data_IF_857749726824
#
_entry.id   IF_857749726824
#
_cell.length_a   1.000
_cell.length_b   1.000
_cell.length_c   1.000
_cell.angle_alpha   90.00
_cell.angle_beta   90.00
_cell.angle_gamma   90.00
#
_symmetry.space_group_name_H-M   'P 1'
#
loop_
_entity.id
_entity.type
_entity.pdbx_description
1 polymer ?
#
# COMPACT_ATOMS: atom_id res chain seq x y z
N UNK A 1 4.87 -12.79 6.59
CA UNK A 1 5.99 -12.64 6.63
C UNK A 1 6.62 -13.24 8.07
N UNK A 2 8.10 -13.78 8.16
CA UNK A 2 8.24 -14.27 9.49
C UNK A 2 8.87 -13.23 10.59
N UNK A 3 8.17 -14.06 11.83
CA UNK A 3 8.41 -12.71 12.87
C UNK A 3 6.91 -11.92 13.28
N UNK A 4 5.68 -12.12 12.34
CA UNK A 4 4.60 -12.00 12.47
C UNK A 4 3.71 -12.66 13.47
N UNK A 5 2.86 -11.90 14.07
CA UNK A 5 1.97 -12.35 14.23
C UNK A 5 0.61 -12.49 14.28
N UNK A 6 -0.15 -14.12 14.20
CA UNK A 6 -1.29 -14.21 13.69
C UNK A 6 -2.86 -13.42 14.84
N UNK A 7 -3.80 -13.01 13.87
CA UNK A 7 -4.99 -12.66 14.83
C UNK A 7 -6.04 -11.80 14.03
N UNK A 8 -6.96 -11.40 14.56
CA UNK A 8 -8.28 -11.00 13.84
C UNK A 8 -7.62 -9.46 13.19
N UNK A 9 -6.78 -8.58 13.86
CA UNK A 9 -6.10 -7.32 13.77
C UNK A 9 -5.20 -7.21 13.13
N UNK A 10 -5.01 -8.77 12.51
CA UNK A 10 -3.87 -8.80 11.82
C UNK A 10 -4.44 -9.17 10.16
N UNK A 11 -5.30 -9.32 10.06
CA UNK A 11 -5.93 -9.29 8.64
C UNK A 11 -6.83 -8.11 8.10
N UNK A 12 -6.38 -7.96 6.75
CA UNK A 12 -6.69 -6.87 5.92
C UNK A 12 -8.01 -6.46 5.98
N UNK A 13 -9.08 -5.81 5.55
CA UNK A 13 -8.29 -4.60 4.92
C UNK A 13 -7.96 -3.79 6.58
N UNK A 14 -6.81 -3.00 7.05
CA UNK A 14 -6.89 -2.30 8.07
C UNK A 14 -7.77 -0.65 7.61
N UNK A 15 -8.22 -0.34 9.43
CA UNK A 15 -9.15 0.54 8.73
C UNK A 15 -8.82 1.91 10.04
N UNK A 16 -8.48 3.32 8.85
CA UNK A 16 -8.97 4.42 10.01
C UNK A 16 -9.56 5.07 9.34
N UNK A 17 -11.02 6.00 10.06
CA UNK A 17 -11.74 7.38 9.32
C UNK A 17 -12.32 6.91 8.08
N UNK A 18 -12.05 7.64 7.33
CA UNK A 18 -12.89 6.88 5.84
C UNK A 18 -11.58 5.88 4.99
N UNK A 19 -10.74 5.77 6.09
CA UNK A 19 -10.00 4.87 4.91
C UNK A 19 -9.66 3.52 4.95
N UNK A 20 -9.56 2.76 4.49
CA UNK A 20 -9.24 1.50 4.04
C UNK A 20 -8.21 0.80 3.19
N UNK A 21 -7.46 0.28 3.77
CA UNK A 21 -5.77 -0.20 3.74
C UNK A 21 -5.62 -1.58 3.83
N UNK A 22 -5.05 -2.41 2.25
CA UNK A 22 -4.49 -3.33 2.15
C UNK A 22 -2.86 -3.72 2.13
N UNK A 23 -2.10 -4.01 2.59
CA UNK A 23 -0.91 -4.64 1.81
C UNK A 23 -0.78 -5.98 1.22
N UNK A 24 -0.55 -6.15 0.10
CA UNK A 24 -0.11 -7.72 -0.39
C UNK A 24 1.51 -7.38 -1.05
N UNK A 25 2.34 -8.18 -0.13
CA UNK A 25 3.49 -8.17 0.22
C UNK A 25 4.33 -8.73 1.35
N UNK A 26 5.65 -8.40 1.49
CA UNK A 26 6.36 -9.10 2.71
C UNK A 26 7.49 -7.99 2.74
N UNK A 27 8.01 -7.99 4.08
CA UNK A 27 9.16 -7.02 4.09
C UNK A 27 10.25 -8.31 5.30
N UNK A 28 11.15 -8.50 3.98
CA UNK A 28 12.10 -9.27 4.85
C UNK A 28 13.03 -8.51 5.69
N UNK A 29 13.59 -9.79 6.57
CA UNK A 29 14.41 -9.25 7.87
C UNK A 29 13.26 -8.36 8.81
N UNK A 30 12.20 -8.54 8.85
CA UNK A 30 10.93 -8.16 9.77
C UNK A 30 11.33 -8.68 11.03
N UNK A 31 11.16 -7.46 12.29
CA UNK A 31 11.18 -6.55 12.39
C UNK A 31 12.56 -5.13 12.08
N UNK A 32 13.80 -6.05 12.52
CA UNK A 32 15.05 -4.97 12.25
C UNK A 32 15.24 -4.47 11.35
N UNK A 33 14.66 -4.85 10.05
CA UNK A 33 15.15 -4.33 8.72
C UNK A 33 14.01 -3.04 8.58
N UNK A 34 13.12 -2.44 9.41
CA UNK A 34 12.71 -1.59 8.98
C UNK A 34 12.36 -0.90 10.24
N UNK A 35 13.40 -1.18 10.99
CA UNK A 35 13.44 -0.64 12.55
C UNK A 35 14.15 0.92 12.11
N UNK A 36 14.64 1.25 10.88
CA UNK A 36 14.95 3.04 10.98
C UNK A 36 14.24 3.59 10.43
N UNK A 37 13.35 2.75 9.55
CA UNK A 37 12.30 3.57 8.78
C UNK A 37 10.95 4.03 9.69
N UNK A 38 10.65 2.74 10.49
CA UNK A 38 9.54 2.80 11.56
C UNK A 38 10.14 4.25 12.72
N UNK A 39 11.16 4.53 12.78
CA UNK A 39 11.90 5.85 13.72
C UNK A 39 11.22 6.85 13.39
N UNK A 40 10.90 7.50 12.03
CA UNK A 40 10.18 8.33 11.68
C UNK A 40 8.78 8.39 12.06
N UNK A 41 7.93 7.39 12.93
CA UNK A 41 6.90 7.84 13.31
C UNK A 41 6.92 8.05 15.10
N UNK A 42 6.26 9.07 15.74
CA UNK A 42 5.88 8.88 16.98
C UNK A 42 5.71 7.95 18.01
N UNK A 43 6.64 7.56 18.94
CA UNK A 43 6.27 6.47 20.07
C UNK A 43 5.02 6.23 20.32
N UNK A 44 4.33 7.07 20.17
CA UNK A 44 2.89 7.07 21.14
C UNK A 44 2.11 6.80 19.37
N UNK A 45 2.03 6.60 18.31
CA UNK A 45 1.74 5.94 17.02
C UNK A 45 2.09 4.37 17.25
N UNK A 46 3.44 4.48 16.93
CA UNK A 46 4.47 2.97 17.14
C UNK A 46 3.36 2.07 18.09
N UNK A 47 3.03 2.60 19.12
CA UNK A 47 2.38 1.89 20.71
C UNK A 47 0.94 1.62 20.10
N UNK A 48 0.72 2.43 19.40
CA UNK A 48 -0.91 1.85 18.88
C UNK A 48 -1.37 1.15 18.12
N UNK A 49 -0.63 0.72 17.29
CA UNK A 49 -0.01 -0.23 15.99
C UNK A 49 -0.83 -1.41 16.67
N UNK A 50 -1.86 -1.71 16.22
CA UNK A 50 -2.97 -3.01 16.45
C UNK A 50 -2.35 -4.35 16.55
N UNK A 51 -1.40 -4.58 15.82
CA UNK A 51 -1.11 -5.70 15.16
C UNK A 51 0.88 -5.97 15.06
N UNK A 52 1.46 -6.98 15.66
CA UNK A 52 2.46 -7.08 15.59
C UNK A 52 3.08 -7.74 13.83
N UNK A 53 2.59 -7.50 12.80
CA UNK A 53 2.75 -7.48 11.32
C UNK A 53 3.79 -6.41 10.76
N UNK A 54 4.29 -6.45 9.44
CA UNK A 54 5.10 -5.94 8.63
C UNK A 54 3.27 -5.08 8.12
N UNK A 55 2.91 -5.73 7.32
CA UNK A 55 1.14 -4.67 6.92
C UNK A 55 0.66 -3.37 8.15
N UNK A 56 0.70 -4.03 9.38
CA UNK A 56 0.15 -3.18 10.33
C UNK A 56 1.40 -1.91 10.28
N UNK A 57 2.90 -2.02 10.51
CA UNK A 57 3.42 -1.38 10.21
C UNK A 57 3.04 -0.35 9.23
N UNK A 58 3.41 -1.10 8.42
CA UNK A 58 3.10 -0.09 6.57
C UNK A 58 1.77 0.88 6.75
N UNK A 59 0.90 -0.04 7.36
CA UNK A 59 -0.03 1.43 7.43
C UNK A 59 -0.31 1.99 8.45
N UNK A 60 0.77 2.09 9.74
CA UNK A 60 0.50 2.94 10.31
C UNK A 60 1.71 4.44 9.83
N UNK A 61 2.63 3.75 8.84
CA UNK A 61 3.49 4.60 8.05
C UNK A 61 2.94 5.49 7.22
N UNK A 62 1.97 4.93 6.57
CA UNK A 62 0.94 5.61 5.69
C UNK A 62 -0.26 6.47 6.58
N UNK A 63 -1.05 5.96 7.50
CA UNK A 63 -1.67 6.62 7.85
C UNK A 63 -0.76 7.94 8.64
N UNK A 64 -0.01 8.27 9.16
CA UNK A 64 0.91 9.09 9.69
C UNK A 64 0.96 10.30 8.73
N UNK A 65 1.10 10.02 7.56
CA UNK A 65 0.93 10.91 6.66
C UNK A 65 -0.02 11.21 6.04
N UNK A 66 -1.10 10.56 5.90
CA UNK A 66 -2.46 11.19 5.68
C UNK A 66 -3.07 12.20 7.15
N UNK A 67 -2.76 11.58 8.09
CA UNK A 67 -3.27 12.78 9.39
C UNK A 67 -2.40 14.16 9.08
N UNK A 68 -1.43 14.22 8.36
CA UNK A 68 -0.32 15.02 8.50
C UNK A 68 -0.85 16.15 7.09
N UNK A 69 -2.19 15.88 6.47
CA UNK A 69 -2.57 16.12 5.15
C UNK A 69 -2.15 15.74 4.11
N UNK A 70 -1.09 14.88 3.78
CA UNK A 70 -0.49 14.30 2.28
C UNK A 70 -1.90 13.62 1.53
N UNK A 71 -1.66 14.15 0.53
CA UNK A 71 -2.76 13.66 -0.67
C UNK A 71 -2.29 12.04 -0.24
N UNK A 72 -3.31 10.94 -0.83
CA UNK A 72 -3.18 9.58 -0.39
C UNK A 72 -1.89 8.89 -1.17
N UNK A 73 -2.13 9.55 -2.89
CA UNK A 73 -0.44 9.00 -3.78
C UNK A 73 0.80 9.57 -3.21
N UNK A 74 0.79 10.39 -2.86
CA UNK A 74 1.95 10.92 -1.42
C UNK A 74 2.44 10.34 -0.36
N UNK A 75 1.06 10.00 -0.08
CA UNK A 75 1.37 9.00 1.25
C UNK A 75 1.81 7.76 1.10
N UNK A 76 1.23 7.16 -0.17
CA UNK A 76 1.73 5.49 -0.44
C UNK A 76 3.20 5.89 -0.84
N UNK A 77 2.98 6.55 -1.86
CA UNK A 77 4.95 6.57 -2.44
C UNK A 77 5.73 7.13 -1.48
N UNK A 78 5.20 7.53 -0.65
CA UNK A 78 6.65 8.21 0.68
C UNK A 78 7.02 7.13 1.32
N UNK A 79 5.95 6.22 1.81
CA UNK A 79 6.31 4.92 2.51
C UNK A 79 6.72 4.04 1.66
N UNK A 80 6.46 3.82 0.46
CA UNK A 80 7.38 2.74 -0.09
C UNK A 80 8.46 2.85 -0.28
N UNK A 81 9.08 4.60 -0.91
CA UNK A 81 10.22 5.13 -0.86
C UNK A 81 10.98 5.06 0.33
N UNK A 82 10.37 5.18 2.07
CA UNK A 82 11.58 5.24 3.06
C UNK A 82 11.61 3.47 2.93
N UNK A 83 10.37 2.39 3.09
CA UNK A 83 10.89 1.20 3.27
C UNK A 83 12.15 0.50 2.01
N UNK A 84 11.71 0.82 0.65
CA UNK A 84 12.50 0.45 -0.26
C UNK A 84 13.97 0.78 0.09
N UNK A 85 14.52 2.04 0.46
CA UNK A 85 15.46 2.47 1.04
C UNK A 85 16.14 1.20 1.77
N UNK A 86 15.63 0.85 3.01
CA UNK A 86 15.88 -0.60 4.11
C UNK A 86 15.96 -1.46 3.80
N UNK A 87 15.24 -2.25 2.72
CA UNK A 87 14.90 -3.89 2.37
C UNK A 87 13.92 -3.99 1.19
N UNK A 88 14.33 -5.48 0.20
CA UNK A 88 14.09 -5.40 -1.15
C UNK A 88 12.71 -6.10 -0.71
N UNK A 89 11.60 -5.72 0.15
CA UNK A 89 10.58 -5.62 -0.47
C UNK A 89 9.21 -6.02 -1.14
N UNK A 90 8.00 -6.66 -1.45
CA UNK A 90 6.93 -6.39 -1.35
C UNK A 90 6.11 -5.57 -1.24
N UNK A 91 5.63 -4.57 -2.09
CA UNK A 91 5.03 -3.26 -1.22
C UNK A 91 3.97 -2.89 -2.15
N UNK A 92 2.47 -3.93 -2.90
CA UNK A 92 2.01 -3.57 -3.55
C UNK A 92 1.01 -2.98 -2.27
N UNK A 93 0.29 -1.89 -2.37
CA UNK A 93 -0.08 -0.84 -1.40
C UNK A 93 -1.33 -0.71 -1.75
N UNK A 94 -2.89 -0.76 -1.52
CA UNK A 94 -4.00 -0.72 -1.81
C UNK A 94 -4.83 0.50 -0.85
N UNK A 95 -5.32 1.68 -1.08
CA UNK A 95 -5.57 2.29 -0.29
C UNK A 95 -6.90 2.64 -0.82
N UNK A 96 -7.96 3.34 -0.03
CA UNK A 96 -9.12 3.53 -0.59
C UNK A 96 -10.37 4.33 0.32
N UNK A 97 -10.45 5.61 0.13
CA UNK A 97 -11.20 6.34 1.31
C UNK A 97 -12.65 6.75 0.49
N UNK A 98 -13.28 5.41 0.04
CA UNK A 98 -14.53 4.99 -0.68
C UNK A 98 -14.92 6.02 -1.67
N UNK A 99 -14.14 6.84 -2.70
CA UNK A 99 -14.33 7.74 -3.80
C UNK A 99 -13.40 6.88 -4.50
N UNK A 100 -12.07 7.51 -4.03
CA UNK A 100 -11.01 6.86 -4.90
C UNK A 100 -10.01 5.46 -4.55
N UNK A 101 -9.62 5.24 -5.17
CA UNK A 101 -8.12 4.13 -5.06
C UNK A 101 -7.00 4.50 -5.69
N UNK A 102 -6.27 4.57 -4.58
CA UNK A 102 -4.70 4.74 -4.64
C UNK A 102 -3.91 3.69 -4.48
N UNK A 103 -3.33 3.21 -5.24
CA UNK A 103 -2.36 1.53 -5.67
C UNK A 103 -1.07 1.86 -5.72
N UNK A 104 -0.14 0.87 -5.34
CA UNK A 104 1.23 0.61 -5.83
C UNK A 104 1.39 -0.33 -6.46
N UNK A 105 2.08 -0.64 -7.30
CA UNK A 105 3.35 -1.87 -7.67
C UNK A 105 4.72 -1.72 -7.42
N UNK A 106 4.72 -3.23 -6.90
CA UNK A 106 6.21 -2.92 -6.24
C UNK A 106 6.64 -4.34 -5.73
N UNK A 107 7.38 -5.03 -7.23
CA UNK A 107 7.89 -6.47 -6.74
C UNK A 107 6.57 -7.42 -6.41
N UNK A 108 5.61 -6.98 -6.91
CA UNK A 108 4.35 -7.98 -7.13
C UNK A 108 3.21 -7.33 -8.23
N UNK A 109 2.45 -8.33 -8.42
CA UNK A 109 1.41 -8.49 -9.77
C UNK A 109 0.27 -6.78 -9.10
N UNK A 110 -0.66 -6.29 -10.21
CA UNK A 110 -1.49 -5.39 -10.06
C UNK A 110 -1.95 -5.32 -11.50
N UNK A 111 -3.57 -5.34 -11.38
CA UNK A 111 -4.13 -5.14 -13.02
C UNK A 111 -5.30 -4.09 -12.35
N UNK A 112 -5.79 -3.22 -13.26
CA UNK A 112 -6.83 -2.48 -13.30
C UNK A 112 -7.74 -3.08 -14.70
N UNK A 113 -9.01 -2.92 -14.01
CA UNK A 113 -10.23 -3.11 -15.41
C UNK A 113 -11.30 -1.58 -15.15
N UNK A 114 -11.73 -1.28 -16.31
CA UNK A 114 -12.87 -0.35 -16.59
C UNK A 114 -14.04 -1.22 -17.01
N UNK A 115 -14.87 -0.81 -15.63
CA UNK A 115 -16.63 -1.66 -15.71
C UNK A 115 -17.59 -1.50 -16.44
N UNK A 116 -18.22 -2.34 -17.26
CA UNK A 116 -19.01 -1.75 -17.93
C UNK A 116 -20.54 -0.38 -17.59
N UNK A 117 -20.14 -0.46 -16.37
CA UNK A 117 -20.99 0.27 -15.37
C UNK A 117 -20.52 1.60 -14.89
N UNK A 118 -19.22 1.95 -15.52
CA UNK A 118 -18.37 3.13 -14.70
C UNK A 118 -17.96 2.23 -13.76
N UNK A 119 -16.89 3.63 -13.45
CA UNK A 119 -15.69 2.95 -12.17
C UNK A 119 -14.76 2.03 -12.76
N UNK A 120 -13.82 1.66 -11.78
CA UNK A 120 -12.81 0.77 -12.26
C UNK A 120 -12.09 -0.42 -11.01
N UNK A 121 -12.20 -1.37 -11.38
CA UNK A 121 -11.74 -2.18 -10.37
C UNK A 121 -10.45 -2.41 -10.47
N UNK A 122 -9.99 -2.60 -9.41
CA UNK A 122 -8.14 -2.81 -8.95
C UNK A 122 -7.82 -4.42 -7.99
N UNK A 123 -7.27 -5.17 -8.92
CA UNK A 123 -6.51 -6.20 -8.17
C UNK A 123 -4.81 -6.89 -8.60
N UNK A 124 -5.09 -7.51 -7.59
CA UNK A 124 -3.49 -8.33 -8.16
C UNK A 124 -3.36 -8.78 -9.09
N UNK A 125 -4.85 -10.24 -9.73
CA UNK A 125 -4.62 -10.72 -10.48
C UNK A 125 -6.50 -10.47 -10.88
N UNK A 126 -6.42 -10.84 -12.45
CA UNK A 126 -7.94 -10.88 -13.17
C UNK A 126 -8.50 -12.06 -12.40
N UNK A 127 -9.73 -11.51 -11.87
CA UNK A 127 -10.92 -12.66 -11.33
C UNK A 127 -11.69 -12.74 -12.36
N UNK A 128 -11.78 -12.59 -13.60
CA UNK A 128 -12.21 -13.50 -14.79
C UNK A 128 -11.43 -13.41 -15.45
N UNK A 129 -12.08 -14.42 -17.23
CA UNK A 129 -11.33 -15.01 -18.30
C UNK A 129 -11.50 -13.67 -19.55
N UNK A 130 -12.10 -12.35 -18.32
CA UNK A 130 -12.46 -11.59 -19.78
C UNK A 130 -10.83 -10.69 -19.75
N UNK A 131 -10.81 -10.64 -21.53
CA UNK A 131 -9.50 -9.67 -21.97
C UNK A 131 -9.56 -8.59 -21.68
N UNK A 132 -10.13 -7.74 -21.20
CA UNK A 132 -10.03 -6.18 -20.71
C UNK A 132 -9.69 -5.91 -19.64
N UNK A 133 -8.82 -6.60 -18.84
CA UNK A 133 -7.87 -6.39 -17.85
C UNK A 133 -6.48 -6.03 -18.14
N UNK A 134 -6.08 -4.64 -17.51
CA UNK A 134 -4.79 -4.08 -18.00
C UNK A 134 -3.81 -4.09 -16.78
N UNK A 135 -2.95 -4.56 -17.00
CA UNK A 135 -1.25 -5.06 -16.50
C UNK A 135 -0.67 -3.71 -15.93
N UNK A 136 -0.61 -3.37 -14.25
CA UNK A 136 0.01 -1.99 -14.31
C UNK A 136 1.44 -1.98 -13.65
N UNK A 137 2.32 -1.59 -15.11
CA UNK A 137 3.33 -1.75 -14.69
C UNK A 137 4.40 -1.82 -13.44
N UNK A 138 5.31 -2.39 -13.51
CA UNK A 138 6.15 -2.56 -11.72
C UNK A 138 6.80 -0.98 -11.20
N UNK A 139 6.44 -0.65 -10.47
CA UNK A 139 7.10 0.45 -9.49
C UNK A 139 6.26 1.80 -10.12
N UNK A 140 5.09 1.33 -10.06
CA UNK A 140 4.20 2.67 -10.40
C UNK A 140 3.32 2.76 -9.30
N UNK A 141 2.82 3.73 -8.97
CA UNK A 141 1.29 4.56 -8.30
C UNK A 141 0.24 4.67 -9.78
N UNK A 142 -0.60 3.59 -9.00
CA UNK A 142 -2.02 4.03 -9.80
C UNK A 142 -3.22 5.02 -8.95
N UNK A 143 -3.58 5.75 -9.39
CA UNK A 143 -4.63 6.71 -8.79
C UNK A 143 -5.96 6.84 -9.45
N UNK A 144 -6.87 6.21 -8.91
CA UNK A 144 -8.25 5.86 -9.80
C UNK A 144 -9.53 6.57 -9.15
N UNK A 145 -10.14 7.33 -9.93
CA UNK A 145 -11.36 7.85 -9.34
C UNK A 145 -12.27 7.40 -10.17
N UNK A 146 -13.83 8.05 -10.09
CA UNK A 146 -14.76 7.44 -10.71
C UNK A 146 -15.14 7.49 -12.39
N UNK A 147 -14.25 8.46 -12.91
CA UNK A 147 -13.89 8.59 -14.12
C UNK A 147 -12.25 8.76 -14.94
N UNK A 148 -11.55 8.63 -14.17
CA UNK A 148 -10.43 8.87 -14.07
C UNK A 148 -9.38 7.54 -13.78
N UNK A 149 -8.09 7.50 -14.67
CA UNK A 149 -6.98 6.82 -13.45
C UNK A 149 -5.77 7.61 -14.24
N UNK A 150 -4.78 7.73 -13.62
CA UNK A 150 -3.30 8.25 -13.46
C UNK A 150 -2.40 7.09 -13.06
N UNK A 151 -0.96 6.98 -14.20
CA UNK A 151 -0.11 5.53 -13.72
C UNK A 151 1.04 6.93 -13.69
N UNK A 152 1.70 6.95 -12.29
CA UNK A 152 2.71 7.70 -12.41
C UNK A 152 3.94 6.33 -11.59
N UNK A 153 5.16 6.46 -12.50
CA UNK A 153 6.47 6.11 -12.15
C UNK A 153 7.07 6.51 -10.59
N UNK A 154 7.13 5.26 -9.80
CA UNK A 154 7.80 5.85 -8.20
C UNK A 154 8.91 5.41 -8.87
N UNK A 155 9.71 6.54 -7.83
CA UNK A 155 11.16 6.77 -7.70
C UNK A 155 11.91 5.71 -7.22
N UNK A 156 12.54 4.65 -7.85
CA UNK A 156 13.66 3.85 -7.24
C UNK A 156 14.57 4.74 -6.26
N UNK A 157 14.81 4.21 -4.86
CA UNK A 157 15.74 4.80 -3.84
C UNK A 157 17.07 4.74 -4.67
N UNK A 158 17.82 5.96 -4.58
CA UNK A 158 19.19 6.01 -5.33
C UNK A 158 20.01 4.66 -4.30
N UNK A 159 20.84 4.23 -4.43
CA UNK A 159 21.60 3.39 -3.79
C UNK A 159 22.66 4.22 -3.09
#
# INVERSE_FOLDING_TARGET
TDGTAPGESAAAPFAAGPWLFSHNGTLPGWPESVAAAAAALPVAELLAVDSRTDSALVWAMVLHRLRRGAPPGDALAGTVADLAAHCGGRLNLLLTDGVSITATTWGDTLYHRRDPGGGITVASEPHDDADDWTAVPDRTLLVAGPDDLQLTPLKEPQP
#
